data_IF_182153746671
#
_entry.id   IF_182153746671
#
_cell.length_a   1.000
_cell.length_b   1.000
_cell.length_c   1.000
_cell.angle_alpha   90.00
_cell.angle_beta   90.00
_cell.angle_gamma   90.00
#
_symmetry.space_group_name_H-M   'P 1'
#
loop_
_entity.id
_entity.type
_entity.pdbx_description
1 polymer ?
#
# COMPACT_ATOMS: atom_id res chain seq x y z
N UNK A 1 -8.81 -18.83 4.70
CA UNK A 1 -8.31 -17.40 5.63
C UNK A 1 -9.88 -17.02 6.00
N UNK A 2 -10.33 -16.57 7.54
CA UNK A 2 -11.86 -16.26 7.50
C UNK A 2 -11.27 -15.06 7.60
N UNK A 3 -11.54 -14.23 6.65
CA UNK A 3 -12.09 -12.89 6.35
C UNK A 3 -13.69 -12.62 7.62
N UNK A 4 -13.42 -12.72 9.04
CA UNK A 4 -13.84 -11.96 9.82
C UNK A 4 -14.61 -10.85 9.61
N UNK A 5 -15.81 -10.60 9.57
CA UNK A 5 -16.53 -8.99 9.00
C UNK A 5 -16.13 -7.92 10.76
N UNK A 6 -15.15 -8.08 11.21
CA UNK A 6 -14.89 -7.38 12.24
C UNK A 6 -14.02 -5.69 11.48
N UNK A 7 -14.48 -4.49 11.16
CA UNK A 7 -14.05 -3.48 11.02
C UNK A 7 -12.19 -3.32 11.92
N UNK A 8 -12.45 -4.35 12.38
CA UNK A 8 -10.79 -4.13 13.45
C UNK A 8 -10.98 -2.70 14.49
N UNK A 9 -10.20 -2.50 15.42
CA UNK A 9 -9.78 -1.52 15.54
C UNK A 9 -10.13 0.09 14.74
N UNK A 10 -10.34 0.16 13.84
CA UNK A 10 -10.44 1.06 12.70
C UNK A 10 -11.98 0.95 12.23
N UNK A 11 -12.87 2.23 12.72
CA UNK A 11 -14.33 2.52 12.45
C UNK A 11 -14.31 2.64 10.99
N UNK A 12 -15.62 1.78 10.07
CA UNK A 12 -15.40 1.79 9.04
C UNK A 12 -14.70 1.36 7.57
N UNK A 13 -13.87 0.53 8.81
CA UNK A 13 -12.28 -0.48 7.74
C UNK A 13 -13.03 -1.28 6.48
N UNK A 14 -14.11 -1.82 6.44
CA UNK A 14 -14.78 -3.08 5.84
C UNK A 14 -14.98 -1.82 4.36
N UNK A 15 -15.60 -0.74 4.99
CA UNK A 15 -16.29 0.25 3.48
C UNK A 15 -15.12 0.79 3.22
N UNK A 16 -13.89 1.39 4.20
CA UNK A 16 -12.32 1.80 3.01
C UNK A 16 -11.44 0.66 2.39
N UNK A 17 -11.91 -0.50 2.81
CA UNK A 17 -11.51 -1.68 2.21
C UNK A 17 -12.08 -1.75 0.59
N UNK A 18 -13.33 -1.55 0.54
CA UNK A 18 -13.96 -1.78 -0.49
C UNK A 18 -13.98 -0.66 -1.81
N UNK A 19 -14.37 0.15 -0.92
CA UNK A 19 -13.51 1.57 -1.85
C UNK A 19 -12.53 1.47 -2.72
N UNK A 20 -11.65 0.61 -1.63
CA UNK A 20 -9.46 0.70 -2.21
C UNK A 20 -9.71 -0.49 -3.66
N UNK A 21 -10.42 -1.42 -2.68
CA UNK A 21 -10.44 -2.59 -3.63
C UNK A 21 -11.51 -2.30 -5.20
N UNK A 22 -12.22 -1.45 -5.21
CA UNK A 22 -12.89 -1.15 -6.11
C UNK A 22 -12.48 0.21 -7.13
N UNK A 23 -11.26 0.74 -6.94
CA UNK A 23 -10.30 1.90 -6.80
C UNK A 23 -9.05 0.74 -7.68
N UNK A 24 -8.64 0.15 -6.90
CA UNK A 24 -7.68 -0.63 -7.80
C UNK A 24 -8.11 -1.82 -8.98
N UNK A 25 -9.36 -2.81 -8.90
CA UNK A 25 -9.69 -3.20 -9.61
C UNK A 25 -10.10 -2.49 -11.03
N UNK A 26 -10.51 -1.33 -11.22
CA UNK A 26 -11.79 -0.33 -12.04
C UNK A 26 -12.94 -0.92 -12.13
N UNK A 27 -13.56 -1.29 -11.16
CA UNK A 27 -14.93 -1.88 -10.82
C UNK A 27 -16.25 -0.06 -10.54
N UNK A 28 -16.40 0.36 -11.49
CA UNK A 28 -17.06 1.88 -11.43
C UNK A 28 -17.95 1.39 -10.46
N UNK A 29 -18.91 0.70 -10.70
CA UNK A 29 -20.33 0.48 -10.14
C UNK A 29 -19.86 0.29 -8.61
N UNK A 30 -19.03 -0.86 -8.11
CA UNK A 30 -18.90 -0.53 -6.71
C UNK A 30 -17.93 0.67 -6.12
N UNK A 31 -17.30 0.83 -7.03
CA UNK A 31 -16.45 2.21 -6.76
C UNK A 31 -17.83 3.76 -6.39
N UNK A 32 -18.58 3.82 -7.36
CA UNK A 32 -19.49 4.44 -6.89
C UNK A 32 -20.39 4.14 -6.27
N UNK A 33 -20.38 3.01 -5.99
CA UNK A 33 -21.02 2.58 -4.55
C UNK A 33 -20.82 3.12 -2.88
N UNK A 34 -19.29 2.64 -3.01
CA UNK A 34 -18.55 2.97 -1.87
C UNK A 34 -18.26 4.13 -1.70
N UNK A 35 -18.57 5.28 -2.67
CA UNK A 35 -18.12 6.35 -2.55
C UNK A 35 -19.56 7.39 -1.64
N UNK A 36 -21.01 6.77 -2.47
CA UNK A 36 -22.20 7.14 -1.87
C UNK A 36 -21.96 7.00 -0.55
N UNK A 37 -21.74 5.64 -0.03
CA UNK A 37 -21.45 5.30 1.33
C UNK A 37 -20.43 5.94 1.97
N UNK A 38 -19.33 6.22 1.72
CA UNK A 38 -18.88 6.83 2.36
C UNK A 38 -19.22 8.65 2.50
N UNK A 39 -19.59 8.60 1.44
CA UNK A 39 -19.96 10.54 1.80
C UNK A 39 -21.47 10.52 2.73
N UNK A 40 -22.15 9.37 2.76
CA UNK A 40 -23.59 9.15 3.88
C UNK A 40 -23.11 8.70 5.06
N UNK A 41 -21.90 8.21 5.69
CA UNK A 41 -21.59 7.77 6.74
C UNK A 41 -20.59 8.98 7.71
N UNK A 42 -19.57 8.75 6.82
CA UNK A 42 -18.36 9.69 6.98
C UNK A 42 -18.36 10.97 6.41
N UNK A 43 -19.17 11.50 5.33
CA UNK A 43 -19.29 13.00 4.69
C UNK A 43 -18.46 12.78 3.44
N UNK A 44 -18.66 14.28 2.95
CA UNK A 44 -17.70 14.19 1.75
C UNK A 44 -15.92 14.69 2.14
N UNK A 45 -15.68 15.12 2.68
CA UNK A 45 -14.43 15.40 3.74
C UNK A 45 -13.42 14.14 3.46
N UNK A 46 -14.16 12.79 4.14
CA UNK A 46 -13.84 11.66 4.56
C UNK A 46 -13.27 10.64 2.55
N UNK A 47 -14.10 11.56 1.71
CA UNK A 47 -14.30 10.87 0.84
C UNK A 47 -12.80 11.28 0.07
N UNK A 48 -13.17 12.65 0.18
CA UNK A 48 -11.84 13.16 -0.52
C UNK A 48 -10.46 12.60 0.08
N UNK A 49 -10.19 12.87 1.47
CA UNK A 49 -8.90 12.02 2.34
C UNK A 49 -9.03 10.65 2.22
N UNK A 50 -9.78 9.90 2.26
CA UNK A 50 -9.51 8.23 1.70
C UNK A 50 -9.18 7.67 0.34
N UNK A 51 -9.83 9.15 -0.79
CA UNK A 51 -9.47 9.32 -2.16
C UNK A 51 -7.69 9.52 -2.37
N UNK A 52 -7.19 10.59 -1.79
CA UNK A 52 -6.13 11.40 -1.23
C UNK A 52 -4.99 10.33 -1.01
N UNK A 53 -5.61 9.54 0.27
CA UNK A 53 -4.67 8.30 0.75
C UNK A 53 -4.65 7.39 -0.15
N UNK A 54 -5.34 6.56 -0.86
CA UNK A 54 -5.29 5.67 -2.00
C UNK A 54 -4.25 6.06 -2.92
N UNK A 55 -5.04 7.04 -3.32
CA UNK A 55 -3.77 7.83 -4.43
C UNK A 55 -2.80 7.72 -4.48
N UNK A 56 -1.74 8.29 -3.38
CA UNK A 56 -0.76 8.59 -2.78
C UNK A 56 -0.06 7.40 -2.57
N UNK A 57 -0.29 6.25 -2.16
CA UNK A 57 -0.18 5.04 -2.06
C UNK A 57 0.23 4.54 -3.26
N UNK A 58 -0.78 4.38 -4.44
CA UNK A 58 -0.95 3.84 -5.48
C UNK A 58 0.48 4.29 -6.33
N UNK A 59 0.64 6.30 -6.09
CA UNK A 59 1.46 6.74 -6.99
C UNK A 59 2.89 6.89 -6.16
N UNK A 60 3.30 6.36 -4.82
CA UNK A 60 4.62 6.25 -4.64
C UNK A 60 4.87 4.72 -5.14
N UNK A 61 4.21 3.83 -4.99
CA UNK A 61 4.25 2.44 -5.93
C UNK A 61 4.92 3.02 -6.88
N UNK A 62 4.23 2.86 -8.00
CA UNK A 62 4.99 3.46 -9.04
C UNK A 62 6.36 4.09 -9.45
N UNK A 63 5.80 5.45 -8.75
CA UNK A 63 7.37 5.93 -8.34
C UNK A 63 8.92 5.09 -7.84
N UNK A 64 8.75 4.30 -7.17
CA UNK A 64 9.49 3.66 -6.31
C UNK A 64 9.86 2.35 -7.91
N UNK A 65 8.88 1.60 -8.27
CA UNK A 65 9.12 0.95 -9.43
C UNK A 65 10.11 1.56 -10.64
N UNK A 66 9.76 2.69 -11.04
CA UNK A 66 10.29 3.57 -12.52
C UNK A 66 11.91 4.08 -11.58
N UNK A 67 12.04 4.34 -10.59
CA UNK A 67 13.53 4.77 -10.57
C UNK A 67 14.53 3.71 -9.51
N UNK A 68 13.37 2.57 -9.71
CA UNK A 68 14.17 1.80 -9.18
C UNK A 68 14.66 1.29 -7.76
N UNK A 69 13.82 1.72 -7.19
CA UNK A 69 14.36 1.69 -5.59
C UNK A 69 14.37 0.19 -4.73
N UNK A 70 15.56 -0.72 -4.32
CA UNK A 70 15.49 -1.59 -3.93
C UNK A 70 15.06 -1.86 -2.69
N UNK A 71 14.57 -3.04 -2.77
CA UNK A 71 13.48 -3.90 -1.38
C UNK A 71 14.97 -3.94 -0.37
N UNK A 72 14.39 -3.80 0.75
CA UNK A 72 15.81 -3.99 1.87
C UNK A 72 15.83 -5.77 1.89
N UNK A 73 16.71 -6.32 2.18
CA UNK A 73 17.58 -7.66 2.29
C UNK A 73 16.43 -8.35 3.56
N UNK A 74 16.72 -7.52 4.25
CA UNK A 74 15.44 -7.98 5.78
C UNK A 74 13.78 -8.26 5.34
N UNK A 75 13.56 -7.66 4.23
CA UNK A 75 12.00 -7.80 3.56
C UNK A 75 12.27 -8.74 2.48
N UNK A 76 13.05 -8.64 1.74
CA UNK A 76 13.38 -9.68 0.37
C UNK A 76 12.90 -11.46 1.60
N UNK A 77 14.01 -11.31 2.60
CA UNK A 77 13.81 -12.57 3.30
C UNK A 77 12.47 -12.57 3.77
N UNK A 78 11.82 -12.00 4.54
CA UNK A 78 10.74 -11.61 5.17
C UNK A 78 9.57 -12.37 4.16
N UNK A 79 9.66 -12.06 2.76
CA UNK A 79 8.56 -11.74 2.21
C UNK A 79 8.50 -12.55 1.16
N UNK A 80 9.79 -13.60 0.99
CA UNK A 80 9.59 -14.91 0.21
C UNK A 80 8.58 -15.41 -0.23
N UNK A 81 7.90 -16.31 0.45
CA UNK A 81 6.89 -17.28 0.63
C UNK A 81 5.50 -16.26 -0.16
N UNK A 82 5.26 -14.97 0.78
CA UNK A 82 4.41 -14.27 0.02
C UNK A 82 4.12 -13.68 -1.54
N UNK A 83 5.70 -13.18 -1.73
CA UNK A 83 5.88 -12.82 -3.16
C UNK A 83 5.45 -14.38 -4.29
N UNK A 84 5.91 -14.97 -3.51
CA UNK A 84 5.91 -16.62 -4.43
C UNK A 84 4.12 -17.09 -4.78
N UNK A 85 3.42 -16.94 -3.82
CA UNK A 85 2.68 -16.70 -3.50
C UNK A 85 1.16 -15.87 -4.39
N UNK A 86 1.75 -14.89 -4.57
CA UNK A 86 1.08 -13.91 -5.11
C UNK A 86 1.87 -13.98 -6.76
N UNK A 87 3.05 -14.39 -6.95
CA UNK A 87 3.52 -14.69 -8.49
C UNK A 87 4.26 -13.23 -8.43
N UNK A 88 4.55 -12.42 -7.61
CA UNK A 88 5.05 -11.29 -7.49
C UNK A 88 6.28 -11.09 -8.45
N UNK A 89 7.21 -12.17 -8.44
CA UNK A 89 8.08 -12.10 -9.08
C UNK A 89 8.21 -11.97 -10.28
N UNK A 90 7.01 -12.50 -11.44
CA UNK A 90 6.59 -12.55 -12.60
C UNK A 90 6.52 -11.15 -13.41
N UNK A 91 6.53 -10.24 -12.48
CA UNK A 91 6.25 -8.20 -12.87
C UNK A 91 7.73 -7.40 -12.65
N UNK A 92 7.73 -6.52 -13.81
CA UNK A 92 9.05 -5.86 -13.93
C UNK A 92 9.70 -5.40 -12.60
N UNK A 93 8.97 -5.01 -11.71
CA UNK A 93 9.28 -4.57 -9.98
C UNK A 93 10.25 -5.65 -9.84
N UNK A 94 9.92 -7.11 -9.94
CA UNK A 94 10.98 -7.83 -9.56
C UNK A 94 12.52 -7.87 -9.67
N UNK A 95 12.91 -6.72 -10.55
CA UNK A 95 14.25 -6.70 -10.67
C UNK A 95 14.70 -5.42 -9.73
N UNK A 96 14.13 -5.24 -8.74
CA UNK A 96 14.09 -4.06 -7.68
C UNK A 96 14.32 -5.07 -6.54
N UNK A 97 14.27 -6.58 -6.13
CA UNK A 97 14.22 -7.08 -5.36
C UNK A 97 15.94 -7.66 -4.94
N UNK A 98 16.03 -7.66 -3.82
CA UNK A 98 17.78 -8.38 -3.59
C UNK A 98 18.77 -7.39 -4.08
N UNK A 99 20.43 -7.48 -4.07
CA UNK A 99 21.21 -6.90 -4.16
C UNK A 99 21.47 -5.89 -5.56
N UNK A 100 20.41 -4.39 -5.00
CA UNK A 100 20.59 -2.97 -5.62
C UNK A 100 21.70 -2.36 -4.23
N UNK A 101 23.00 -1.44 -4.98
CA UNK A 101 23.76 -0.85 -4.08
C UNK A 101 22.60 0.03 -3.32
N UNK A 102 22.80 -0.48 -1.98
CA UNK A 102 22.71 0.76 -0.84
C UNK A 102 23.65 1.86 -0.47
N UNK A 103 23.34 2.99 -0.53
CA UNK A 103 24.61 3.70 -0.45
C UNK A 103 25.01 3.48 1.26
N UNK A 104 26.40 3.62 0.90
CA UNK A 104 27.40 3.36 2.43
C UNK A 104 26.65 3.71 4.04
N UNK A 105 26.29 4.89 3.59
CA UNK A 105 25.05 5.72 4.37
C UNK A 105 23.57 5.74 4.54
N UNK A 106 23.41 5.11 4.20
CA UNK A 106 21.56 4.64 3.81
C UNK A 106 21.14 4.84 5.20
N UNK A 107 21.71 3.92 6.02
CA UNK A 107 21.20 3.72 7.41
C UNK A 107 21.46 5.05 8.48
N UNK A 108 22.16 6.00 8.01
CA UNK A 108 22.89 6.76 8.51
C UNK A 108 21.96 7.94 8.23
N UNK A 109 21.42 8.22 6.89
CA UNK A 109 20.71 9.21 6.05
C UNK A 109 19.46 8.98 6.49
N UNK A 110 19.19 7.91 6.70
CA UNK A 110 17.13 7.82 6.05
C UNK A 110 16.46 8.12 7.25
N UNK A 111 17.03 8.43 8.81
CA UNK A 111 16.10 8.58 10.16
C UNK A 111 17.33 9.51 10.86
N UNK A 112 18.20 9.93 10.90
CA UNK A 112 19.45 10.23 11.28
C UNK A 112 19.50 9.27 12.72
N UNK A 113 20.30 9.39 13.98
CA UNK A 113 20.11 9.10 15.05
C UNK A 113 18.91 9.27 15.80
N UNK A 114 17.62 8.15 15.76
CA UNK A 114 16.76 8.21 16.75
C UNK A 114 16.99 9.21 17.81
N UNK A 115 16.45 10.37 17.89
CA UNK A 115 16.34 11.00 19.16
C UNK A 115 15.39 10.61 19.94
N UNK A 116 16.01 9.52 20.60
CA UNK A 116 14.89 9.62 22.02
C UNK A 116 14.82 10.59 22.87
N UNK A 117 13.58 11.45 22.84
CA UNK A 117 13.14 12.37 24.01
C UNK A 117 12.90 11.63 25.37
#
# INVERSE_FOLDING_TARGET
MDVSSDDGAVPHAALLIRFTEALITGDAAALDAAREEIVERMGAGALVDAAGVAGAFEGFTRIADAIGIPTETVKVEMTEDFRAGLGADSFTGARNVGDAPVRADAEAACWGTARVK
#
